data_IF_706530989422
#
_entry.id   IF_706530989422
#
_cell.length_a   1.000
_cell.length_b   1.000
_cell.length_c   1.000
_cell.angle_alpha   90.00
_cell.angle_beta   90.00
_cell.angle_gamma   90.00
#
_symmetry.space_group_name_H-M   'P 1'
#
loop_
_entity.id
_entity.type
_entity.pdbx_description
1 polymer ?
#
# COMPACT_ATOMS: atom_id res chain seq x y z
N UNK A 1 23.72 -29.46 1.40
CA UNK A 1 22.28 -28.82 2.75
C UNK A 1 22.18 -27.53 2.33
N UNK A 2 23.39 -26.28 2.57
CA UNK A 2 23.54 -25.25 2.53
C UNK A 2 22.20 -24.08 1.57
N UNK A 3 22.99 -24.85 0.16
CA UNK A 3 22.18 -24.38 -1.27
C UNK A 3 20.66 -24.26 -1.12
N UNK A 4 20.11 -25.80 -0.36
CA UNK A 4 18.43 -25.71 -1.08
C UNK A 4 18.03 -25.01 0.09
N UNK A 5 18.69 -24.46 0.93
CA UNK A 5 18.23 -23.69 1.91
C UNK A 5 18.31 -22.18 1.62
N UNK A 6 19.56 -21.61 0.90
CA UNK A 6 19.60 -20.53 -0.11
C UNK A 6 18.53 -20.37 -0.94
N UNK A 7 18.36 -21.29 -1.56
CA UNK A 7 17.17 -21.30 -2.41
C UNK A 7 15.94 -21.21 -2.26
N UNK A 8 15.72 -21.74 -1.41
CA UNK A 8 14.06 -22.05 -0.75
C UNK A 8 13.62 -20.64 -0.22
N UNK A 9 14.84 -19.99 0.97
CA UNK A 9 14.95 -18.79 1.13
C UNK A 9 14.50 -17.54 0.15
N UNK A 10 15.34 -17.63 -0.86
CA UNK A 10 14.70 -16.72 -2.37
C UNK A 10 13.60 -17.09 -2.88
N UNK A 11 13.37 -18.08 -3.06
CA UNK A 11 11.80 -18.35 -3.20
C UNK A 11 10.30 -17.96 -2.37
N UNK A 12 10.74 -18.45 -1.17
CA UNK A 12 9.92 -17.69 -0.49
C UNK A 12 9.61 -16.15 0.13
N UNK A 13 10.66 -15.64 -0.14
CA UNK A 13 10.79 -14.06 -0.41
C UNK A 13 10.15 -13.98 -1.56
N UNK A 14 10.35 -14.05 -2.78
CA UNK A 14 9.53 -13.96 -4.21
C UNK A 14 8.44 -14.01 -3.75
N UNK A 15 7.77 -15.14 -3.36
CA UNK A 15 6.58 -15.45 -3.32
C UNK A 15 5.77 -14.61 -2.08
N UNK A 16 6.35 -14.21 -0.90
CA UNK A 16 6.13 -13.07 0.13
C UNK A 16 5.46 -11.70 -0.82
N UNK A 17 6.71 -11.03 -2.07
CA UNK A 17 6.21 -9.84 -2.18
C UNK A 17 5.47 -10.42 -3.50
N UNK A 18 4.60 -11.21 -4.44
CA UNK A 18 4.07 -11.02 -5.11
C UNK A 18 2.52 -11.37 -4.35
N UNK A 19 2.64 -12.09 -3.87
CA UNK A 19 1.16 -12.00 -2.86
C UNK A 19 0.90 -10.13 -2.22
N UNK A 20 1.90 -10.34 -1.49
CA UNK A 20 1.89 -8.28 -0.99
C UNK A 20 1.19 -7.38 -2.12
N UNK A 21 1.86 -7.66 -3.53
CA UNK A 21 1.40 -6.79 -4.77
C UNK A 21 0.20 -7.19 -5.05
N UNK A 22 -0.30 -8.56 -5.25
CA UNK A 22 -1.27 -8.83 -5.86
C UNK A 22 -2.52 -8.22 -4.65
N UNK A 23 -2.48 -8.38 -3.44
CA UNK A 23 -3.08 -8.22 -2.72
C UNK A 23 -3.89 -6.81 -2.49
N UNK A 24 -2.60 -6.45 -2.64
CA UNK A 24 -2.43 -4.98 -2.48
C UNK A 24 -3.29 -4.34 -3.75
N UNK A 25 -2.68 -4.37 -4.93
CA UNK A 25 -3.60 -4.23 -6.20
C UNK A 25 -5.07 -4.21 -5.95
N UNK A 26 -5.66 -5.16 -5.56
CA UNK A 26 -7.12 -5.83 -5.24
C UNK A 26 -7.12 -4.83 -4.23
N UNK A 27 -6.74 -4.69 -2.85
CA UNK A 27 -7.44 -3.78 -2.20
C UNK A 27 -7.55 -2.25 -2.22
N UNK A 28 -6.56 -1.88 -2.85
CA UNK A 28 -6.44 -0.50 -3.63
C UNK A 28 -7.64 -0.32 -5.15
N UNK A 29 -7.76 -1.48 -5.45
CA UNK A 29 -8.55 -0.99 -6.78
C UNK A 29 -10.43 -1.13 -5.90
N UNK A 30 -10.36 -2.11 -4.52
CA UNK A 30 -11.63 -1.84 -4.38
C UNK A 30 -11.92 -0.66 -3.59
N UNK A 31 -10.99 -0.26 -3.05
CA UNK A 31 -11.07 0.87 -2.31
C UNK A 31 -11.41 2.00 -3.46
N UNK A 32 -10.83 2.29 -4.31
CA UNK A 32 -11.03 3.07 -5.46
C UNK A 32 -12.51 3.29 -5.91
N UNK A 33 -12.92 1.69 -6.05
CA UNK A 33 -14.26 1.58 -6.75
C UNK A 33 -15.57 2.23 -5.33
N UNK A 34 -14.83 1.94 -4.05
CA UNK A 34 -15.43 2.27 -3.32
C UNK A 34 -15.87 3.85 -3.03
N UNK A 35 -14.39 4.48 -3.14
CA UNK A 35 -14.78 6.19 -3.07
C UNK A 35 -15.64 6.10 -4.58
N UNK A 36 -15.51 5.62 -5.96
CA UNK A 36 -15.80 6.66 -6.77
C UNK A 36 -17.56 6.24 -6.86
N UNK A 37 -17.95 5.12 -6.26
CA UNK A 37 -19.44 4.76 -6.26
C UNK A 37 -20.17 5.81 -5.38
N UNK A 38 -19.47 5.97 -3.93
CA UNK A 38 -19.70 6.98 -3.48
C UNK A 38 -19.52 8.29 -3.98
N UNK A 39 -18.78 8.48 -4.09
CA UNK A 39 -18.78 10.36 -5.41
C UNK A 39 -19.68 10.16 -6.19
N UNK A 40 -20.07 9.13 -7.32
CA UNK A 40 -21.04 9.30 -8.15
C UNK A 40 -22.71 9.29 -7.34
N UNK A 41 -22.97 8.22 -6.13
CA UNK A 41 -23.62 8.51 -5.23
C UNK A 41 -23.87 9.78 -4.56
N UNK A 42 -23.50 10.59 -4.50
CA UNK A 42 -23.23 11.72 -3.88
C UNK A 42 -23.60 12.82 -5.14
N UNK A 43 -22.83 13.07 -6.22
CA UNK A 43 -22.86 13.68 -7.29
C UNK A 43 -24.39 13.27 -7.76
N UNK A 44 -25.05 12.68 -8.02
CA UNK A 44 -26.18 12.33 -8.57
C UNK A 44 -27.38 13.36 -7.31
N UNK A 45 -27.05 13.28 -6.10
CA UNK A 45 -27.71 13.72 -5.35
C UNK A 45 -27.62 15.53 -5.38
N UNK A 46 -26.29 15.82 -5.49
CA UNK A 46 -26.34 17.02 -5.48
C UNK A 46 -26.33 17.90 -6.59
N UNK A 47 -26.67 17.88 -7.64
CA UNK A 47 -26.44 18.79 -8.96
C UNK A 47 -27.35 19.94 -9.13
N UNK A 48 -27.36 20.56 -7.44
CA UNK A 48 -27.04 22.00 -7.53
C UNK A 48 -26.09 22.82 -6.73
N UNK A 49 -25.40 23.60 -7.83
CA UNK A 49 -24.78 24.43 -6.74
C UNK A 49 -23.20 24.59 -6.16
N UNK A 50 -22.05 24.31 -6.92
CA UNK A 50 -20.51 24.24 -6.37
C UNK A 50 -20.18 23.35 -6.78
N UNK A 51 -18.53 23.38 -7.61
CA UNK A 51 -17.40 22.70 -7.04
C UNK A 51 -17.33 21.89 -6.00
N UNK A 52 -17.48 20.82 -5.70
CA UNK A 52 -17.83 20.12 -4.22
C UNK A 52 -16.34 20.17 -4.25
N UNK A 53 -15.92 20.64 -2.81
CA UNK A 53 -15.07 20.16 -1.74
C UNK A 53 -14.34 18.52 -2.09
N UNK A 54 -15.80 17.90 -2.11
CA UNK A 54 -15.87 16.47 -1.46
C UNK A 54 -15.16 15.61 -2.88
N UNK A 55 -14.92 15.99 -3.96
CA UNK A 55 -14.59 16.09 -5.31
C UNK A 55 -13.02 15.71 -5.24
N UNK A 56 -12.68 16.84 -4.39
CA UNK A 56 -10.89 17.34 -3.84
C UNK A 56 -10.56 16.22 -2.78
N UNK A 57 -11.37 16.42 -1.77
CA UNK A 57 -11.15 15.08 -0.85
C UNK A 57 -10.95 14.03 -1.40
N UNK A 58 -11.85 13.26 -2.00
CA UNK A 58 -12.03 12.16 -2.91
C UNK A 58 -10.83 11.84 -4.12
N UNK A 59 -10.14 13.39 -4.75
CA UNK A 59 -8.98 12.51 -5.45
C UNK A 59 -7.51 12.86 -4.61
N UNK A 60 -7.44 13.44 -3.25
CA UNK A 60 -6.31 13.35 -2.32
C UNK A 60 -6.19 12.10 -1.92
N UNK A 61 -7.60 11.18 -1.61
CA UNK A 61 -7.77 9.79 -1.08
C UNK A 61 -7.46 8.80 -1.77
N UNK A 62 -7.89 9.02 -3.48
CA UNK A 62 -7.62 7.61 -4.57
C UNK A 62 -5.84 8.15 -4.91
N UNK A 63 -5.19 9.37 -4.41
CA UNK A 63 -3.97 9.18 -5.04
C UNK A 63 -3.24 8.54 -4.18
N UNK A 64 -3.54 8.16 -2.60
CA UNK A 64 -2.52 7.55 -1.82
C UNK A 64 -2.56 5.93 -2.69
N UNK A 65 -4.00 5.60 -2.84
CA UNK A 65 -4.26 4.54 -3.34
C UNK A 65 -3.39 4.20 -4.76
N UNK A 66 -3.09 5.21 -5.45
CA UNK A 66 -2.40 5.46 -7.31
C UNK A 66 -0.95 4.83 -6.75
N UNK A 67 -0.65 5.60 -5.57
CA UNK A 67 0.93 5.38 -5.14
C UNK A 67 1.48 3.93 -4.80
N UNK A 68 0.09 3.65 -3.98
CA UNK A 68 0.16 1.87 -4.06
C UNK A 68 0.24 1.05 -5.46
N UNK A 69 -0.45 1.21 -5.96
CA UNK A 69 -0.52 0.66 -7.43
C UNK A 69 0.94 0.68 -8.34
N UNK A 70 1.30 1.78 -8.01
CA UNK A 70 2.73 2.16 -8.35
C UNK A 70 4.36 1.84 -7.99
N UNK A 71 3.81 1.27 -6.86
CA UNK A 71 4.37 0.79 -5.67
C UNK A 71 4.69 -0.61 -5.55
N UNK A 72 3.40 -1.68 -6.25
CA UNK A 72 3.06 -2.96 -6.56
C UNK A 72 3.35 -3.31 -7.96
N UNK A 73 3.61 -2.10 -8.92
CA UNK A 73 4.02 -2.61 -10.35
C UNK A 73 6.18 -2.78 -10.48
N UNK A 74 6.14 -1.68 -8.74
CA UNK A 74 7.65 -1.50 -8.94
C UNK A 74 8.71 -3.03 -8.32
N UNK A 75 7.42 -3.47 -7.31
CA UNK A 75 7.77 -4.63 -6.81
C UNK A 75 7.64 -6.31 -7.83
N UNK A 76 6.54 -5.97 -8.63
CA UNK A 76 6.49 -6.96 -9.27
C UNK A 76 7.90 -6.97 -10.05
N UNK A 77 8.08 -5.23 -10.69
CA UNK A 77 9.12 -5.65 -11.42
C UNK A 77 10.59 -5.83 -10.79
N UNK A 78 10.97 -5.26 -9.18
CA UNK A 78 12.00 -5.65 -8.64
C UNK A 78 11.87 -7.23 -8.17
N UNK A 79 10.73 -8.17 -8.65
CA UNK A 79 10.75 -9.76 -8.12
C UNK A 79 11.28 -9.52 -9.80
N UNK A 80 10.90 -9.35 -10.80
CA UNK A 80 11.41 -10.44 -12.14
C UNK A 80 13.09 -9.86 -12.08
N UNK A 81 13.36 -8.53 -11.62
CA UNK A 81 14.56 -7.69 -12.44
C UNK A 81 15.53 -8.47 -11.60
N UNK A 82 15.43 -8.38 -10.86
CA UNK A 82 16.14 -9.53 -9.08
C UNK A 82 17.49 -8.36 -8.75
N UNK A 83 16.69 -6.80 -9.29
CA UNK A 83 17.34 -5.65 -8.22
C UNK A 83 17.31 -5.06 -7.16
N UNK A 84 18.44 -5.27 -6.42
CA UNK A 84 18.11 -4.76 -5.02
C UNK A 84 17.41 -3.54 -4.48
N UNK A 85 18.42 -2.41 -5.70
CA UNK A 85 17.66 -1.08 -5.44
C UNK A 85 16.27 -1.32 -5.60
N UNK A 86 15.44 -1.38 -6.49
CA UNK A 86 14.37 -1.22 -6.65
C UNK A 86 13.68 -2.00 -5.10
N UNK A 87 13.70 -2.78 -4.48
CA UNK A 87 13.41 -3.49 -2.59
C UNK A 87 13.36 -2.21 -2.35
N UNK A 88 14.85 -1.40 -2.21
CA UNK A 88 14.74 -0.27 -1.41
C UNK A 88 13.65 1.18 -1.26
N UNK A 89 13.45 1.07 -3.17
CA UNK A 89 12.40 2.42 -3.72
C UNK A 89 10.88 1.80 -3.01
N UNK A 90 10.96 0.70 -3.40
CA UNK A 90 9.40 0.09 -3.20
C UNK A 90 9.42 0.30 -1.68
N UNK A 91 10.24 -0.07 -0.94
CA UNK A 91 10.19 0.03 0.69
C UNK A 91 9.63 1.52 1.13
N UNK A 92 10.50 2.33 0.52
CA UNK A 92 10.15 3.92 0.70
C UNK A 92 8.74 4.06 0.50
N UNK A 93 7.85 3.73 -0.69
CA UNK A 93 6.55 4.18 -1.20
C UNK A 93 5.54 3.42 -0.19
N UNK A 94 6.05 1.88 0.06
CA UNK A 94 4.96 1.27 1.20
C UNK A 94 5.20 1.84 2.29
N UNK A 95 6.20 2.67 2.99
CA UNK A 95 6.15 3.60 4.20
C UNK A 95 5.38 4.63 4.39
N UNK A 96 6.15 5.65 3.06
CA UNK A 96 5.28 6.69 3.01
C UNK A 96 4.02 6.80 3.05
N UNK A 97 2.78 6.33 2.01
CA UNK A 97 1.95 5.98 1.60
C UNK A 97 1.11 5.88 3.17
N UNK A 98 1.01 4.76 3.83
CA UNK A 98 0.58 4.62 5.34
C UNK A 98 0.36 5.71 6.31
N UNK A 99 1.72 6.22 6.38
CA UNK A 99 1.33 7.90 6.97
C UNK A 99 1.13 8.68 6.51
N UNK A 100 1.15 9.26 4.77
CA UNK A 100 0.07 9.90 4.50
C UNK A 100 -1.18 9.29 4.34
N UNK A 101 -1.81 8.60 4.43
CA UNK A 101 -3.07 7.96 4.29
C UNK A 101 -3.65 8.45 5.58
N UNK A 102 -2.73 7.78 6.88
CA UNK A 102 -3.35 8.09 8.10
C UNK A 102 -3.18 9.90 8.53
N UNK A 103 -2.16 10.37 8.19
CA UNK A 103 -2.60 11.95 8.56
C UNK A 103 -3.55 12.56 7.44
N UNK A 104 -3.44 12.12 6.10
CA UNK A 104 -4.96 12.31 5.77
C UNK A 104 -6.25 11.79 6.40
N UNK A 105 -6.52 10.91 6.93
CA UNK A 105 -7.80 10.67 7.52
C UNK A 105 -7.76 11.15 8.61
N UNK A 106 -6.86 11.40 9.63
CA UNK A 106 -6.95 12.15 10.95
C UNK A 106 -7.63 13.73 10.46
N UNK A 107 -7.01 14.79 9.68
CA UNK A 107 -7.21 15.95 9.72
C UNK A 107 -8.53 15.86 8.97
N UNK A 108 -8.69 14.87 7.67
CA UNK A 108 -10.09 14.80 6.64
C UNK A 108 -11.07 14.57 7.40
N UNK A 109 -11.26 13.79 8.76
CA UNK A 109 -12.42 13.14 9.82
C UNK A 109 -12.74 14.66 10.33
N UNK A 110 -11.25 15.05 11.10
CA UNK A 110 -11.31 16.39 12.13
C UNK A 110 -12.25 17.56 11.22
N UNK A 111 -11.95 17.62 10.24
CA UNK A 111 -12.66 18.71 9.06
C UNK A 111 -13.84 18.43 8.59
N UNK A 112 -14.71 16.80 9.34
CA UNK A 112 -16.02 16.85 8.55
C UNK A 112 -16.15 16.32 7.14
N UNK A 113 -15.22 16.50 6.11
CA UNK A 113 -14.72 16.04 4.89
C UNK A 113 -14.25 14.87 4.34
N UNK A 114 -13.81 14.04 5.13
CA UNK A 114 -13.81 12.54 5.07
C UNK A 114 -15.07 12.09 4.25
N UNK A 115 -14.97 11.72 2.81
CA UNK A 115 -15.97 10.99 2.06
C UNK A 115 -16.39 9.93 2.85
N UNK A 116 -15.42 8.59 3.34
CA UNK A 116 -15.65 7.27 3.57
C UNK A 116 -15.99 7.48 5.01
N UNK A 117 -15.27 7.89 5.93
CA UNK A 117 -15.72 7.90 7.58
C UNK A 117 -17.12 8.61 8.06
N UNK A 118 -17.48 9.83 7.30
CA UNK A 118 -18.78 10.59 7.31
C UNK A 118 -20.05 9.71 6.63
N UNK A 119 -19.67 8.86 5.92
CA UNK A 119 -20.81 8.40 5.42
C UNK A 119 -21.67 7.85 6.45
N UNK A 120 -21.70 6.32 7.07
CA UNK A 120 -21.61 5.68 8.17
C UNK A 120 -20.48 4.93 9.02
N UNK A 121 -20.96 4.44 10.27
CA UNK A 121 -20.74 3.72 10.94
C UNK A 121 -19.81 2.19 10.41
N UNK A 122 -20.93 1.61 9.48
CA UNK A 122 -20.17 0.42 9.04
C UNK A 122 -18.92 1.14 7.81
N UNK A 123 -18.84 1.68 6.81
CA UNK A 123 -17.64 3.12 6.41
C UNK A 123 -16.62 2.78 7.28
N UNK A 124 -16.86 3.58 8.38
CA UNK A 124 -15.75 4.28 9.03
C UNK A 124 -15.09 2.48 9.60
N UNK A 125 -15.72 1.77 10.35
CA UNK A 125 -14.75 0.69 10.93
C UNK A 125 -14.01 -0.14 9.60
N UNK A 126 -14.73 -0.37 8.25
CA UNK A 126 -14.20 -1.24 7.30
C UNK A 126 -13.21 -0.17 6.72
N UNK A 127 -13.08 1.09 6.69
CA UNK A 127 -12.07 1.87 6.55
C UNK A 127 -10.55 1.96 7.33
N UNK A 128 -11.04 1.93 8.82
CA UNK A 128 -9.70 1.28 9.46
C UNK A 128 -9.49 -0.10 9.31
N UNK A 129 -10.03 -0.89 9.22
CA UNK A 129 -9.95 -2.37 9.17
C UNK A 129 -8.79 -2.29 7.89
N UNK A 130 -9.22 -1.68 6.97
CA UNK A 130 -8.19 -1.53 5.64
C UNK A 130 -7.03 -1.09 5.79
N UNK A 131 -6.95 -0.11 6.81
CA UNK A 131 -5.94 0.77 7.09
C UNK A 131 -4.83 -0.02 7.84
N UNK A 132 -5.47 -1.13 9.31
CA UNK A 132 -4.31 -1.53 9.94
C UNK A 132 -4.06 -3.18 8.78
N UNK A 133 -4.46 -3.23 7.82
CA UNK A 133 -4.06 -4.54 6.60
C UNK A 133 -3.60 -3.91 6.40
N UNK A 134 -3.08 -2.46 6.02
CA UNK A 134 -1.87 -1.78 5.14
C UNK A 134 -1.21 -1.27 6.04
N UNK A 135 -0.84 -1.68 7.50
CA UNK A 135 0.20 -1.30 8.21
C UNK A 135 0.86 -2.90 8.37
N UNK A 136 0.03 -4.02 8.35
CA UNK A 136 0.66 -5.06 8.86
C UNK A 136 1.49 -5.67 7.56
N UNK A 137 1.08 -5.34 6.26
CA UNK A 137 1.16 -5.58 4.86
C UNK A 137 2.77 -4.96 4.82
N UNK A 138 2.92 -3.08 5.23
CA UNK A 138 4.34 -2.78 5.14
C UNK A 138 5.07 -3.23 5.68
N UNK A 139 4.67 -3.60 7.58
CA UNK A 139 5.74 -4.41 8.29
C UNK A 139 6.17 -5.43 8.17
N UNK A 140 5.68 -6.28 7.62
CA UNK A 140 5.69 -7.29 6.76
C UNK A 140 6.82 -6.94 5.37
N UNK A 141 6.61 -6.22 5.14
CA UNK A 141 7.28 -5.95 3.69
C UNK A 141 8.36 -5.50 4.42
N UNK A 142 8.64 -4.61 5.16
CA UNK A 142 9.91 -4.06 6.28
C UNK A 142 10.96 -5.38 6.48
N UNK A 143 10.24 -5.96 7.14
CA UNK A 143 10.96 -7.45 7.80
C UNK A 143 11.55 -8.49 6.50
N UNK A 144 10.84 -8.43 5.32
CA UNK A 144 11.37 -9.46 4.33
C UNK A 144 12.44 -8.56 3.61
N UNK A 145 12.35 -7.13 3.52
CA UNK A 145 13.69 -6.63 2.76
C UNK A 145 14.54 -6.30 3.92
N UNK A 146 14.69 -6.21 5.32
CA UNK A 146 15.89 -6.62 6.10
C UNK A 146 16.32 -7.57 6.36
N UNK A 147 15.56 -8.82 6.13
CA UNK A 147 16.01 -9.98 6.61
C UNK A 147 17.06 -10.58 4.79
N UNK A 148 16.91 -9.64 4.09
CA UNK A 148 16.95 -10.23 2.73
C UNK A 148 18.28 -9.37 2.47
N UNK A 149 18.48 -7.71 3.44
CA UNK A 149 19.65 -7.54 3.15
C UNK A 149 20.87 -8.05 4.06
N UNK A 150 20.46 -8.46 5.40
CA UNK A 150 21.29 -9.10 6.19
C UNK A 150 21.59 -10.33 5.42
N UNK A 151 20.90 -11.46 4.57
CA UNK A 151 21.15 -12.43 3.99
C UNK A 151 22.23 -12.33 3.41
N UNK A 152 22.52 -10.92 2.13
CA UNK A 152 23.10 -10.28 1.38
C UNK A 152 24.79 -10.06 2.50
N UNK A 153 24.65 -9.41 3.34
CA UNK A 153 25.93 -9.08 4.22
C UNK A 153 26.60 -10.12 4.54
N UNK A 154 26.08 -11.05 5.11
CA UNK A 154 26.34 -12.42 5.75
C UNK A 154 27.09 -13.15 4.41
N UNK A 155 26.23 -13.29 3.12
CA UNK A 155 27.58 -13.64 1.83
C UNK A 155 28.76 -12.99 1.71
N UNK A 156 28.72 -11.36 1.52
CA UNK A 156 29.63 -10.63 1.48
C UNK A 156 31.04 -11.01 2.24
N UNK A 157 30.69 -11.12 3.80
CA UNK A 157 31.45 -11.70 4.74
C UNK A 157 32.25 -12.73 4.52
N UNK A 158 31.40 -14.02 3.97
CA UNK A 158 31.88 -15.21 4.15
C UNK A 158 32.17 -15.08 2.73
N UNK A 159 32.50 -14.73 1.69
CA UNK A 159 33.61 -14.48 0.58
C UNK A 159 34.88 -13.78 0.90
N UNK A 160 34.93 -12.93 1.92
CA UNK A 160 36.58 -12.33 2.16
C UNK A 160 37.49 -12.60 2.98
N UNK A 161 36.76 -14.49 3.95
CA UNK A 161 37.48 -15.13 4.83
C UNK A 161 38.21 -16.41 3.59
#
# INVERSE_FOLDING_TARGET
MILAKKCCFIVSLQIGCIIIAFVGLFLSNMNIDTIMHILNRTYDSETKSRFPAHVFHACLQIFADLLFICASCLLFYAVLSQCFCLFWVTLVFQVIQPVYLILYSIISSAMGKNVIINISIWHNIIYWVYVVVWLDMTLYFIYITFSYYRYLKEKETENVD
#
